data_IF_353456516020
#
_entry.id   IF_353456516020
#
_cell.length_a   1.000
_cell.length_b   1.000
_cell.length_c   1.000
_cell.angle_alpha   90.00
_cell.angle_beta   90.00
_cell.angle_gamma   90.00
#
_symmetry.space_group_name_H-M   'P 1'
#
loop_
_entity.id
_entity.type
_entity.pdbx_description
1 polymer ?
#
# COMPACT_ATOMS: atom_id res chain seq x y z
N UNK A 1 -1.52 -7.96 1.27
CA UNK A 1 -1.53 -6.49 2.12
C UNK A 1 -2.59 -5.76 3.08
N UNK A 2 -2.55 -5.91 4.20
CA UNK A 2 -3.68 -5.57 5.36
C UNK A 2 -3.70 -4.07 5.97
N UNK A 3 -4.72 -2.86 5.19
CA UNK A 3 -4.10 -2.15 5.77
C UNK A 3 -5.63 -1.90 6.85
N UNK A 4 -5.31 -0.84 7.97
CA UNK A 4 -6.51 -1.02 8.86
C UNK A 4 -6.83 0.87 8.50
N UNK A 5 -7.37 1.31 8.31
CA UNK A 5 -8.70 2.79 8.55
C UNK A 5 -9.67 2.61 9.27
N UNK A 6 -9.22 4.27 10.29
CA UNK A 6 -10.39 4.46 10.72
C UNK A 6 -10.48 5.84 10.54
N UNK A 7 -11.80 6.18 10.10
CA UNK A 7 -12.49 7.70 9.97
C UNK A 7 -12.73 8.23 11.08
N UNK A 8 -11.87 8.86 11.83
CA UNK A 8 -12.15 10.12 13.35
C UNK A 8 -12.89 11.00 12.76
N UNK A 9 -12.96 11.43 11.65
CA UNK A 9 -13.63 12.95 11.19
C UNK A 9 -15.10 12.94 11.26
N UNK A 10 -16.12 13.81 11.32
CA UNK A 10 -17.21 13.90 11.14
C UNK A 10 -17.77 13.86 9.67
N UNK A 11 -17.18 13.43 8.78
CA UNK A 11 -17.90 13.38 7.93
C UNK A 11 -16.98 12.19 6.68
N UNK A 12 -18.32 11.31 6.21
CA UNK A 12 -17.75 10.38 5.39
C UNK A 12 -16.58 10.35 4.37
N UNK A 13 -15.36 9.97 4.14
CA UNK A 13 -14.82 9.96 2.87
C UNK A 13 -15.55 9.19 2.03
N UNK A 14 -15.38 10.15 0.68
CA UNK A 14 -15.75 9.65 -0.57
C UNK A 14 -15.18 9.33 -1.36
N UNK A 15 -13.83 9.77 -1.60
CA UNK A 15 -12.93 9.14 -2.43
C UNK A 15 -11.21 9.13 -1.87
N UNK A 16 -10.56 8.31 -2.24
CA UNK A 16 -9.01 8.55 -2.19
C UNK A 16 -8.72 7.00 -2.79
N UNK A 17 -7.43 7.20 -2.67
CA UNK A 17 -6.45 5.65 -2.86
C UNK A 17 -5.19 5.73 -1.86
N UNK A 18 -4.50 4.72 -1.67
CA UNK A 18 -3.75 3.85 -1.34
C UNK A 18 -2.50 3.71 -2.32
N UNK A 19 -1.18 4.10 -2.17
CA UNK A 19 0.01 3.65 -2.79
C UNK A 19 0.54 2.60 -2.01
N UNK A 20 1.19 1.58 -2.28
CA UNK A 20 2.42 1.07 -1.93
C UNK A 20 3.40 1.05 -2.47
N UNK A 21 4.94 1.00 -1.80
CA UNK A 21 5.73 0.84 -2.18
C UNK A 21 6.62 -0.19 -1.61
N UNK A 22 7.27 -0.71 -2.56
CA UNK A 22 7.45 -2.39 -2.57
C UNK A 22 9.17 -2.13 -2.93
N UNK A 23 9.67 -2.25 -2.11
CA UNK A 23 11.58 -1.62 -2.16
C UNK A 23 12.13 -3.54 -2.87
N UNK A 24 12.90 -3.42 -3.57
CA UNK A 24 13.38 -4.90 -3.93
C UNK A 24 15.33 -4.51 -3.40
N UNK A 25 15.48 -5.20 -2.38
CA UNK A 25 16.37 -5.19 -1.38
C UNK A 25 17.41 -6.72 -2.39
N UNK A 26 18.62 -5.92 -2.59
CA UNK A 26 19.39 -6.70 -2.83
C UNK A 26 20.57 -7.40 -1.92
N UNK A 27 20.76 -8.25 -2.61
CA UNK A 27 21.70 -9.40 -1.33
C UNK A 27 22.62 -8.52 -0.35
N UNK A 28 23.14 -7.84 -0.67
CA UNK A 28 23.80 -6.82 0.63
C UNK A 28 22.97 -5.90 1.52
N UNK A 29 21.86 -5.89 1.32
CA UNK A 29 20.51 -5.13 2.03
C UNK A 29 20.47 -3.48 1.62
N UNK A 30 20.99 -3.79 0.53
CA UNK A 30 20.91 -2.42 -0.32
C UNK A 30 19.49 -2.40 -1.31
N UNK A 31 18.79 -1.17 -1.28
CA UNK A 31 17.78 -0.78 -1.75
C UNK A 31 18.00 -0.95 -3.02
N UNK A 32 17.97 -1.53 -4.53
CA UNK A 32 18.18 -1.29 -5.71
C UNK A 32 16.95 -0.24 -6.31
N UNK A 33 15.73 -0.16 -5.90
CA UNK A 33 14.73 0.25 -6.55
C UNK A 33 13.28 -0.32 -6.08
N UNK A 34 12.30 1.06 -6.05
CA UNK A 34 10.81 1.11 -5.49
C UNK A 34 9.94 0.78 -6.73
N UNK A 35 9.06 0.43 -6.55
CA UNK A 35 7.73 -0.22 -7.47
C UNK A 35 6.33 0.41 -6.29
N UNK A 36 6.02 1.04 -7.36
CA UNK A 36 4.83 1.85 -6.57
C UNK A 36 3.87 1.44 -7.13
N UNK A 37 2.44 0.56 -6.02
CA UNK A 37 1.50 0.42 -6.56
C UNK A 37 -0.14 0.79 -6.00
N UNK A 38 -0.72 1.85 -6.59
CA UNK A 38 -1.87 2.85 -6.19
C UNK A 38 -3.23 1.92 -6.83
N UNK A 39 -4.02 2.11 -5.43
CA UNK A 39 -5.50 1.37 -5.56
C UNK A 39 -6.71 2.28 -4.88
N UNK A 40 -7.44 2.13 -5.33
CA UNK A 40 -8.51 2.96 -4.45
C UNK A 40 -9.07 2.45 -3.21
N UNK A 41 -9.73 3.28 -2.43
CA UNK A 41 -10.21 3.06 -1.24
C UNK A 41 -11.34 2.62 -1.09
N UNK A 42 -11.67 1.37 -0.46
CA UNK A 42 -13.16 0.82 0.17
C UNK A 42 -14.05 2.25 0.34
N UNK A 43 -14.36 2.84 -0.62
CA UNK A 43 -15.49 4.18 0.16
C UNK A 43 -16.64 3.52 -0.53
N UNK A 44 -17.95 4.57 0.16
CA UNK A 44 -17.58 5.64 1.18
C UNK A 44 -17.27 4.92 2.92
N UNK A 45 -16.66 5.53 3.15
CA UNK A 45 -16.06 5.27 5.00
C UNK A 45 -16.88 6.52 5.46
N UNK A 46 -18.04 5.70 6.43
CA UNK A 46 -18.61 6.57 7.21
C UNK A 46 -17.84 7.29 8.73
N UNK A 47 -18.51 7.99 8.99
CA UNK A 47 -17.73 8.77 9.93
C UNK A 47 -18.03 7.93 11.51
N UNK A 48 -16.37 6.86 11.91
CA UNK A 48 -16.51 6.45 12.65
C UNK A 48 -16.25 5.05 12.48
N UNK A 49 -16.42 4.95 11.35
CA UNK A 49 -16.33 3.29 10.68
C UNK A 49 -15.03 3.35 10.52
N UNK A 50 -14.89 1.72 11.14
CA UNK A 50 -13.22 1.03 10.63
C UNK A 50 -13.54 -0.01 9.39
N UNK A 51 -12.46 0.10 9.04
CA UNK A 51 -12.19 -0.82 7.67
C UNK A 51 -10.58 -1.32 7.51
N UNK A 52 -10.69 -2.86 7.25
CA UNK A 52 -9.64 -3.46 6.93
C UNK A 52 -9.66 -4.43 5.99
N UNK A 53 -9.31 -3.23 4.59
CA UNK A 53 -8.82 -4.02 3.09
C UNK A 53 -7.94 -4.73 3.15
N UNK A 54 -7.85 -6.13 2.67
CA UNK A 54 -6.71 -6.99 1.50
C UNK A 54 -6.51 -6.02 0.02
N UNK A 55 -5.06 -6.24 -0.02
CA UNK A 55 -4.82 -6.12 -1.27
C UNK A 55 -3.92 -6.75 -2.03
N UNK A 56 -3.60 -7.73 -2.93
CA UNK A 56 -2.46 -8.24 -3.48
C UNK A 56 -1.84 -7.15 -4.20
N UNK A 57 -0.58 -7.05 -3.79
CA UNK A 57 0.55 -6.22 -4.40
C UNK A 57 1.99 -7.06 -5.09
N UNK A 58 1.76 -6.80 -6.48
CA UNK A 58 2.68 -7.50 -7.29
C UNK A 58 4.08 -6.80 -7.49
N UNK A 59 4.75 -7.18 -7.81
CA UNK A 59 6.25 -7.23 -8.40
C UNK A 59 6.24 -8.36 -9.55
N UNK A 60 6.61 -7.60 -10.55
CA UNK A 60 7.08 -8.74 -11.63
C UNK A 60 8.15 -9.39 -11.27
N UNK A 61 8.51 -10.91 -11.21
CA UNK A 61 9.50 -11.93 -11.07
C UNK A 61 10.93 -11.36 -11.91
N UNK A 62 10.92 -10.61 -12.82
CA UNK A 62 11.95 -10.37 -13.36
C UNK A 62 13.28 -8.95 -13.21
N UNK A 63 12.02 -8.63 -12.11
CA UNK A 63 12.79 -7.24 -10.85
C UNK A 63 13.25 -7.79 -9.92
N UNK A 64 12.77 -9.06 -9.63
CA UNK A 64 13.78 -9.65 -8.36
C UNK A 64 14.78 -10.66 -8.50
N UNK A 65 16.21 -10.21 -9.08
CA UNK A 65 16.96 -11.25 -9.51
C UNK A 65 17.31 -12.20 -8.44
N UNK A 66 18.25 -13.19 -8.19
CA UNK A 66 18.55 -14.16 -7.41
C UNK A 66 19.10 -13.57 -6.52
N UNK A 67 18.77 -14.32 -5.19
CA UNK A 67 19.54 -13.08 -4.05
C UNK A 67 19.20 -11.98 -3.45
N UNK A 68 18.25 -11.74 -4.30
CA UNK A 68 17.01 -10.25 -3.84
C UNK A 68 15.54 -10.94 -3.26
N UNK A 69 15.11 -10.25 -2.32
CA UNK A 69 13.96 -9.83 -1.76
C UNK A 69 13.05 -8.75 -2.27
N UNK A 70 11.56 -8.77 -1.65
CA UNK A 70 10.99 -7.71 -1.77
C UNK A 70 10.91 -7.49 -0.15
N UNK A 71 10.43 -5.98 -0.17
CA UNK A 71 9.68 -5.48 1.16
C UNK A 71 8.18 -4.59 0.62
N UNK A 72 7.72 -4.59 1.04
CA UNK A 72 6.25 -3.33 1.28
C UNK A 72 6.30 -2.56 2.41
N UNK A 73 6.77 -1.26 2.17
CA UNK A 73 7.06 -0.82 3.30
C UNK A 73 6.24 0.57 3.50
N UNK A 74 6.37 1.28 2.20
CA UNK A 74 5.60 2.50 2.17
C UNK A 74 4.02 2.30 2.14
N UNK A 75 3.60 3.14 2.76
CA UNK A 75 2.21 2.79 2.66
C UNK A 75 1.69 4.43 2.86
N UNK A 76 1.31 5.30 1.44
CA UNK A 76 0.76 6.63 1.45
C UNK A 76 -0.55 6.43 1.01
N UNK A 77 -1.55 7.41 1.66
CA UNK A 77 -3.11 7.09 1.99
C UNK A 77 -3.53 8.87 1.19
N UNK A 78 -3.91 8.94 0.58
CA UNK A 78 -4.84 10.52 -0.24
C UNK A 78 -6.42 10.80 -0.11
N UNK A 79 -7.50 11.33 0.45
CA UNK A 79 -8.79 10.61 0.67
C UNK A 79 -9.23 12.76 1.00
N UNK A 80 -10.52 12.45 0.19
CA UNK A 80 -11.52 13.57 0.84
C UNK A 80 -13.15 13.23 1.24
#
# INVERSE_FOLDING_TARGET
MTVAFHNSGGTAVRSGSVTFGTHIIGALGVDWGTVESTVELPVPVAPGAHRSPTWTVCVDAWRVPLGMHIETRDVSVRWT
#
